data_IF_093187089467
#
_entry.id   IF_093187089467
#
_cell.length_a   1.000
_cell.length_b   1.000
_cell.length_c   1.000
_cell.angle_alpha   90.00
_cell.angle_beta   90.00
_cell.angle_gamma   90.00
#
_symmetry.space_group_name_H-M   'P 1'
#
loop_
_entity.id
_entity.type
_entity.pdbx_description
1 polymer ?
#
# COMPACT_ATOMS: atom_id res chain seq x y z
N UNK A 1 27.32 -47.69 -16.24
CA UNK A 1 27.67 -46.64 -16.23
C UNK A 1 26.62 -45.70 -16.04
N UNK A 2 25.28 -45.50 -15.72
CA UNK A 2 24.62 -44.85 -15.40
C UNK A 2 24.18 -44.49 -13.96
N UNK A 3 24.24 -45.76 -12.93
CA UNK A 3 24.54 -45.10 -11.84
C UNK A 3 25.89 -44.41 -11.12
N UNK A 4 27.27 -44.57 -11.86
CA UNK A 4 28.03 -43.54 -11.46
C UNK A 4 27.85 -42.18 -11.82
N UNK A 5 27.00 -42.03 -12.59
CA UNK A 5 26.87 -40.78 -13.02
C UNK A 5 25.63 -39.91 -12.30
N UNK A 6 24.54 -40.63 -11.62
CA UNK A 6 23.77 -40.82 -10.33
C UNK A 6 24.51 -39.80 -9.51
N UNK A 7 25.46 -41.19 -9.00
CA UNK A 7 25.99 -40.86 -7.50
C UNK A 7 26.99 -39.62 -7.56
N UNK A 8 27.73 -39.10 -8.61
CA UNK A 8 28.39 -38.14 -8.93
C UNK A 8 27.79 -37.02 -9.07
N UNK A 9 26.75 -36.65 -9.49
CA UNK A 9 25.37 -35.26 -9.78
C UNK A 9 25.06 -35.45 -7.95
N UNK A 10 24.63 -36.02 -7.30
CA UNK A 10 24.24 -36.71 -6.25
C UNK A 10 24.99 -35.93 -5.14
N UNK A 11 26.57 -36.23 -5.03
CA UNK A 11 27.23 -35.99 -4.33
C UNK A 11 27.69 -34.25 -4.92
N UNK A 12 27.59 -33.83 -6.22
CA UNK A 12 27.96 -32.47 -6.42
C UNK A 12 26.21 -31.44 -5.68
N UNK A 13 25.10 -32.23 -6.13
CA UNK A 13 24.15 -31.17 -5.05
C UNK A 13 24.44 -31.49 -3.83
N UNK A 14 25.10 -32.47 -3.21
CA UNK A 14 25.37 -31.91 -1.57
C UNK A 14 26.25 -31.22 -1.07
N UNK A 15 27.08 -31.02 -2.42
CA UNK A 15 28.42 -30.11 -2.08
C UNK A 15 27.42 -28.81 -2.29
N UNK A 16 26.97 -28.52 -3.14
CA UNK A 16 26.41 -26.84 -3.56
C UNK A 16 25.72 -26.81 -2.48
N UNK A 17 24.49 -28.11 -1.89
CA UNK A 17 23.44 -27.51 -1.11
C UNK A 17 23.97 -27.07 0.65
N UNK A 18 25.70 -27.76 0.71
CA UNK A 18 26.18 -27.85 2.14
C UNK A 18 26.69 -26.38 1.71
N UNK A 19 27.04 -25.97 0.90
CA UNK A 19 28.20 -24.46 0.45
C UNK A 19 26.70 -23.51 0.32
N UNK A 20 25.38 -23.84 -0.11
CA UNK A 20 24.61 -22.56 0.05
C UNK A 20 23.94 -22.47 1.63
N UNK A 21 24.34 -23.58 2.53
CA UNK A 21 23.68 -23.86 4.19
C UNK A 21 24.72 -22.95 4.48
N UNK A 22 26.28 -23.57 4.14
CA UNK A 22 27.19 -22.30 5.02
C UNK A 22 27.10 -20.83 5.06
N UNK A 23 26.84 -20.76 3.64
CA UNK A 23 26.94 -19.46 3.00
C UNK A 23 25.70 -18.77 3.26
N UNK A 24 24.59 -19.14 4.09
CA UNK A 24 23.21 -18.68 4.14
C UNK A 24 23.49 -18.30 5.87
N UNK A 25 23.76 -19.74 6.81
CA UNK A 25 24.19 -19.48 7.70
C UNK A 25 25.41 -18.31 8.60
N UNK A 26 26.46 -18.10 7.47
CA UNK A 26 27.27 -17.58 7.84
C UNK A 26 27.14 -16.00 6.85
N UNK A 27 26.18 -15.46 5.81
CA UNK A 27 25.60 -14.34 5.77
C UNK A 27 25.13 -13.73 5.65
N UNK A 28 23.83 -14.76 6.84
CA UNK A 28 22.58 -13.67 7.41
C UNK A 28 23.04 -12.39 7.96
N UNK A 29 23.65 -11.30 7.24
CA UNK A 29 23.85 -10.31 7.61
C UNK A 29 22.47 -9.87 8.49
N UNK A 30 22.78 -9.01 10.03
CA UNK A 30 21.66 -8.39 10.66
C UNK A 30 21.40 -7.38 9.90
N UNK A 31 19.52 -7.68 9.52
CA UNK A 31 19.26 -5.95 9.02
C UNK A 31 19.95 -4.86 10.06
N UNK A 32 20.33 -3.76 9.13
CA UNK A 32 20.90 -2.72 9.60
C UNK A 32 19.31 -1.88 9.92
N UNK A 33 19.32 -1.22 11.58
CA UNK A 33 18.12 -1.06 12.15
C UNK A 33 17.53 0.37 10.91
N UNK A 34 16.06 0.55 11.44
CA UNK A 34 15.36 1.66 10.39
C UNK A 34 16.09 2.95 10.96
N UNK A 35 16.54 3.33 11.42
CA UNK A 35 17.14 4.24 11.39
C UNK A 35 18.53 5.15 10.56
N UNK A 36 19.45 3.60 10.01
CA UNK A 36 20.44 3.69 9.68
C UNK A 36 19.86 4.37 8.11
N UNK A 37 21.35 5.05 7.56
CA UNK A 37 21.30 5.99 6.67
C UNK A 37 21.92 4.74 5.69
N UNK A 38 20.86 4.58 4.46
CA UNK A 38 21.00 3.89 3.49
C UNK A 38 21.46 4.46 1.71
N UNK A 39 22.28 3.96 1.44
CA UNK A 39 22.47 4.59 0.13
C UNK A 39 21.28 5.02 -1.20
N UNK A 40 20.17 3.75 -0.82
CA UNK A 40 19.30 4.32 -1.50
C UNK A 40 18.14 4.58 -0.55
N UNK A 41 17.06 5.20 -0.91
CA UNK A 41 15.50 4.85 0.27
C UNK A 41 14.45 5.03 -0.81
N UNK A 42 13.47 4.13 -0.93
CA UNK A 42 11.95 4.26 -0.75
C UNK A 42 11.15 5.54 -0.92
N UNK A 43 10.83 5.96 -1.65
CA UNK A 43 10.07 7.20 -1.11
C UNK A 43 8.79 5.97 -1.29
N UNK A 44 8.46 5.61 -1.51
CA UNK A 44 6.59 4.98 -1.93
C UNK A 44 7.16 3.44 -1.95
N UNK A 45 6.60 2.76 -0.65
CA UNK A 45 6.53 1.74 0.04
C UNK A 45 4.83 0.88 -0.21
N UNK A 46 5.19 -0.16 -1.25
CA UNK A 46 3.74 -1.09 -0.95
C UNK A 46 3.60 -2.28 -0.22
N UNK A 47 2.80 -2.91 0.43
CA UNK A 47 2.83 -3.81 1.08
C UNK A 47 1.75 -4.83 0.82
N UNK A 48 1.94 -5.88 0.38
CA UNK A 48 0.73 -7.12 0.08
C UNK A 48 0.75 -7.90 1.62
N UNK A 49 -0.43 -7.56 1.86
CA UNK A 49 -0.75 -9.05 3.73
C UNK A 49 -1.74 -10.05 2.92
N UNK A 50 -0.78 -11.25 2.72
CA UNK A 50 -1.65 -12.27 2.21
C UNK A 50 -2.63 -13.34 3.60
N UNK A 51 -3.78 -13.22 3.45
CA UNK A 51 -4.40 -14.30 4.83
C UNK A 51 -4.33 -15.45 4.89
N UNK A 52 -3.99 -16.36 5.82
CA UNK A 52 -3.40 -17.59 6.06
C UNK A 52 -5.04 -18.48 6.01
N UNK A 53 -5.09 -18.86 5.16
CA UNK A 53 -6.34 -20.01 5.36
C UNK A 53 -6.49 -20.34 6.36
N UNK A 54 -5.48 -20.71 6.91
CA UNK A 54 -5.71 -21.87 8.43
C UNK A 54 -6.26 -20.96 9.55
N UNK A 55 -6.66 -19.57 9.61
CA UNK A 55 -6.97 -18.95 10.79
C UNK A 55 -8.32 -18.37 10.29
N UNK A 56 -9.40 -18.20 11.13
CA UNK A 56 -10.33 -17.39 11.22
C UNK A 56 -10.60 -16.36 10.65
N UNK A 57 -11.63 -15.56 10.01
CA UNK A 57 -11.46 -14.63 9.61
C UNK A 57 -11.48 -12.87 10.42
N UNK A 58 -11.73 -13.51 11.92
CA UNK A 58 -11.86 -12.44 12.93
C UNK A 58 -10.21 -12.73 13.18
N UNK A 59 -9.12 -13.92 13.27
CA UNK A 59 -8.11 -13.73 13.49
C UNK A 59 -7.75 -12.96 12.41
N UNK A 60 -7.58 -13.34 11.37
CA UNK A 60 -7.03 -12.62 9.88
C UNK A 60 -7.14 -11.16 10.01
N UNK A 61 -7.86 -10.65 10.47
CA UNK A 61 -8.51 -9.12 10.69
C UNK A 61 -7.42 -8.87 11.85
N UNK A 62 -7.45 -9.42 13.16
CA UNK A 62 -7.12 -8.97 13.92
C UNK A 62 -5.17 -8.91 13.74
N UNK A 63 -5.09 -9.68 13.08
CA UNK A 63 -3.40 -9.81 12.16
C UNK A 63 -3.22 -8.81 11.45
N UNK A 64 -4.21 -8.54 10.44
CA UNK A 64 -3.94 -7.66 9.61
C UNK A 64 -3.62 -5.98 9.93
N UNK A 65 -4.63 -5.83 10.76
CA UNK A 65 -4.57 -4.95 11.53
C UNK A 65 -3.28 -4.61 12.20
N UNK A 66 -3.18 -5.62 13.62
CA UNK A 66 -2.03 -5.61 13.69
C UNK A 66 -0.81 -4.90 13.00
N UNK A 67 -0.33 -5.96 11.78
CA UNK A 67 0.41 -5.87 10.65
C UNK A 67 0.62 -4.38 10.02
N UNK A 68 -0.70 -4.06 10.00
CA UNK A 68 -0.80 -2.26 9.44
C UNK A 68 -0.33 -1.41 10.24
N UNK A 69 -0.44 -1.81 11.72
CA UNK A 69 -0.36 -0.80 12.71
C UNK A 69 1.27 -0.75 12.50
N UNK A 70 1.84 -1.93 12.78
CA UNK A 70 3.36 -1.84 12.98
C UNK A 70 4.15 -1.00 11.49
N UNK A 71 3.99 -1.70 10.27
CA UNK A 71 4.25 -1.55 9.32
C UNK A 71 4.22 0.65 9.03
N UNK A 72 2.85 0.92 9.08
CA UNK A 72 3.14 2.31 9.42
C UNK A 72 3.77 2.82 10.31
N UNK A 73 4.17 2.21 11.59
CA UNK A 73 4.90 3.23 12.43
C UNK A 73 6.42 2.68 12.00
N UNK A 74 6.89 1.32 11.56
CA UNK A 74 8.05 1.63 10.77
C UNK A 74 8.65 1.77 9.72
N UNK A 75 7.55 2.46 8.78
CA UNK A 75 7.49 3.20 7.21
C UNK A 75 7.42 4.57 8.02
N UNK A 76 6.86 5.21 8.86
CA UNK A 76 7.17 7.09 9.66
C UNK A 76 8.29 6.80 9.81
N UNK A 77 9.28 6.15 10.84
CA UNK A 77 10.35 5.90 11.37
C UNK A 77 11.40 5.49 10.50
N UNK A 78 11.54 4.80 9.23
CA UNK A 78 12.01 4.75 8.22
C UNK A 78 12.01 5.89 6.79
N UNK A 79 11.13 7.05 7.44
CA UNK A 79 11.10 8.41 6.86
C UNK A 79 10.44 7.99 4.98
N UNK A 80 9.49 6.73 4.90
CA UNK A 80 8.58 6.95 3.78
C UNK A 80 7.48 7.54 3.63
N UNK A 81 7.70 8.58 2.39
CA UNK A 81 6.33 9.16 2.02
C UNK A 81 5.13 9.12 2.00
N UNK A 82 5.26 7.88 1.51
CA UNK A 82 3.43 7.26 0.80
C UNK A 82 3.78 5.37 1.28
N UNK A 83 2.64 5.09 1.72
CA UNK A 83 2.35 3.79 2.09
C UNK A 83 1.60 3.37 1.34
N UNK A 84 1.34 1.72 0.82
CA UNK A 84 0.43 1.72 -0.32
C UNK A 84 -0.03 -0.02 0.61
N UNK A 85 -0.87 -0.43 1.41
CA UNK A 85 -1.18 -1.26 1.77
C UNK A 85 -2.21 -1.98 0.73
N UNK A 86 -1.91 -2.97 0.45
CA UNK A 86 -3.09 -4.03 -0.63
C UNK A 86 -3.28 -5.63 0.15
N UNK A 87 -4.63 -5.71 0.29
CA UNK A 87 -5.43 -7.11 0.66
C UNK A 87 -6.54 -7.39 -0.74
N UNK A 88 -6.57 -8.37 -1.39
CA UNK A 88 -7.33 -8.81 -2.35
C UNK A 88 -8.56 -9.03 -1.65
N UNK A 89 -8.88 -9.55 -0.73
CA UNK A 89 -10.15 -9.63 0.21
C UNK A 89 -10.91 -8.50 0.59
N UNK A 90 -10.16 -7.41 0.57
CA UNK A 90 -10.73 -6.35 1.36
C UNK A 90 -10.91 -5.47 2.56
N UNK A 91 -10.79 -7.11 3.74
CA UNK A 91 -10.20 -7.29 5.01
C UNK A 91 -9.62 -5.60 5.58
N UNK A 92 -8.28 -5.04 4.93
CA UNK A 92 -8.11 -3.61 5.60
C UNK A 92 -9.29 -2.68 4.88
N UNK A 93 -9.76 -2.43 4.23
CA UNK A 93 -10.81 -1.46 3.68
C UNK A 93 -12.27 -1.42 4.83
N UNK A 94 -12.57 -2.94 5.03
CA UNK A 94 -13.42 -2.86 6.35
C UNK A 94 -12.82 -2.81 7.25
N UNK A 95 -11.88 -2.50 7.46
CA UNK A 95 -11.24 -1.96 9.18
C UNK A 95 -10.46 -0.71 9.28
N UNK A 96 -10.87 0.26 7.95
CA UNK A 96 -10.13 1.26 7.83
C UNK A 96 -10.64 2.27 8.61
N UNK A 97 -11.31 2.64 9.36
CA UNK A 97 -12.09 2.94 10.51
C UNK A 97 -11.75 2.82 11.74
N UNK A 98 -11.16 1.66 12.08
CA UNK A 98 -10.70 1.30 13.29
C UNK A 98 -9.05 1.68 13.05
N UNK A 99 -8.05 1.37 11.74
CA UNK A 99 -6.73 2.64 11.33
C UNK A 99 -7.08 3.76 11.63
N UNK A 100 -7.74 4.52 10.91
CA UNK A 100 -8.74 5.45 11.22
C UNK A 100 -8.49 6.43 12.52
N UNK A 101 -9.66 5.78 13.22
CA UNK A 101 -9.17 6.05 14.95
C UNK A 101 -8.00 6.04 15.36
N UNK A 102 -7.28 5.24 15.23
CA UNK A 102 -6.11 4.84 15.73
C UNK A 102 -5.30 6.22 15.17
N UNK A 103 -4.92 6.72 13.85
CA UNK A 103 -3.77 7.47 13.24
C UNK A 103 -4.43 9.29 14.08
N UNK A 104 -5.86 9.42 14.80
CA UNK A 104 -6.15 10.36 15.16
C UNK A 104 -6.01 10.14 16.44
N UNK A 105 -5.79 9.01 17.33
CA UNK A 105 -5.76 8.56 18.84
C UNK A 105 -4.49 8.67 19.01
N UNK A 106 -3.48 8.74 18.32
CA UNK A 106 -1.74 8.84 18.58
C UNK A 106 -1.60 10.07 18.30
N UNK A 107 -2.33 11.18 18.14
CA UNK A 107 -2.28 12.61 18.12
C UNK A 107 -2.89 13.39 19.03
N UNK A 108 -3.27 12.99 20.58
CA UNK A 108 -3.71 13.77 21.84
C UNK A 108 -2.72 14.52 22.09
N UNK A 109 -2.61 15.68 22.12
CA UNK A 109 -1.55 15.91 23.09
C UNK A 109 -2.42 15.84 24.79
N UNK A 110 -1.47 15.67 25.68
CA UNK A 110 -1.87 15.76 27.50
C UNK A 110 -2.93 16.43 27.12
N UNK A 111 -3.85 16.36 28.74
CA UNK A 111 -4.77 16.89 29.15
C UNK A 111 -4.23 17.75 29.76
N UNK A 112 -4.41 18.92 29.26
CA UNK A 112 -4.42 20.27 30.47
C UNK A 112 -5.78 20.72 30.93
N UNK A 113 -6.09 20.59 32.06
CA UNK A 113 -6.46 21.02 33.24
C UNK A 113 -8.04 21.82 32.75
N UNK A 114 -9.30 21.13 33.42
CA UNK A 114 -10.54 21.36 33.44
C UNK A 114 -10.50 22.97 33.90
N UNK A 115 -11.79 23.51 32.94
CA UNK A 115 -12.40 25.08 33.01
C UNK A 115 -13.45 24.60 32.51
N UNK A 116 -14.53 24.49 33.19
CA UNK A 116 -16.08 24.12 32.65
C UNK A 116 -16.75 24.81 31.92
N UNK A 117 -17.74 24.26 30.57
CA UNK A 117 -18.91 24.44 30.67
C UNK A 117 -19.24 23.38 29.80
N UNK A 118 -21.03 22.73 29.98
CA UNK A 118 -21.58 21.81 29.34
C UNK A 118 -22.38 22.36 28.93
N UNK A 119 -22.00 22.32 27.06
CA UNK A 119 -22.86 22.03 26.52
C UNK A 119 -23.40 20.93 25.43
N UNK A 120 -23.61 19.80 25.41
CA UNK A 120 -24.35 19.18 24.29
C UNK A 120 -24.08 19.20 22.82
N UNK A 121 -23.33 17.73 22.22
CA UNK A 121 -23.89 17.03 21.07
C UNK A 121 -25.00 18.31 20.01
N UNK A 122 -24.37 18.88 18.87
CA UNK A 122 -25.44 19.08 17.79
C UNK A 122 -24.78 18.89 16.55
N UNK A 123 -24.91 17.94 15.17
CA UNK A 123 -25.20 18.26 13.91
C UNK A 123 -24.84 18.96 13.60
N UNK A 124 -24.24 19.56 11.99
CA UNK A 124 -23.98 20.54 11.94
C UNK A 124 -25.03 20.55 10.40
N UNK A 125 -26.18 20.99 11.67
CA UNK A 125 -27.64 21.22 10.38
C UNK A 125 -27.12 22.78 9.83
N UNK A 126 -27.05 23.05 8.40
CA UNK A 126 -27.09 24.26 7.58
C UNK A 126 -28.62 24.49 7.98
N UNK A 127 -28.30 25.62 8.79
CA UNK A 127 -29.58 26.81 8.41
C UNK A 127 -30.17 26.93 7.31
N UNK A 128 -31.23 26.52 6.16
CA UNK A 128 -31.78 27.45 5.30
C UNK A 128 -32.70 28.14 5.68
N UNK A 129 -33.04 29.48 5.30
CA UNK A 129 -34.39 30.76 6.21
C UNK A 129 -35.43 29.76 5.37
N UNK A 130 -36.59 30.13 6.07
CA UNK A 130 -38.18 29.47 5.64
C UNK A 130 -38.63 30.56 4.45
N UNK A 131 -39.65 30.05 3.44
CA UNK A 131 -40.36 30.47 2.57
C UNK A 131 -41.25 31.32 2.87
N UNK A 132 -42.38 32.26 1.97
CA UNK A 132 -42.31 32.10 0.55
C UNK A 132 -43.01 33.42 -0.01
N UNK A 133 -43.10 33.80 -1.35
CA UNK A 133 -44.32 33.30 -1.86
C UNK A 133 -44.48 32.50 -3.37
N UNK A 134 -45.92 32.39 -3.70
CA UNK A 134 -45.88 31.44 -4.70
C UNK A 134 -46.40 32.39 -6.13
N UNK A 135 -46.14 31.55 -7.25
CA UNK A 135 -46.65 31.64 -8.39
C UNK A 135 -46.23 30.72 -9.46
N UNK A 136 -47.14 30.11 -9.90
CA UNK A 136 -47.19 28.76 -10.84
C UNK A 136 -46.17 29.35 -12.30
N UNK A 137 -45.56 28.52 -12.85
CA UNK A 137 -45.83 28.32 -14.45
C UNK A 137 -45.02 26.73 -14.70
N UNK A 138 -45.65 25.71 -15.68
CA UNK A 138 -45.36 24.91 -16.11
C UNK A 138 -44.47 24.77 -16.88
N UNK A 139 -42.99 23.70 -16.99
CA UNK A 139 -42.20 23.80 -17.48
C UNK A 139 -41.35 22.23 -17.53
N UNK A 140 -42.21 20.84 -17.93
CA UNK A 140 -40.97 19.99 -17.86
C UNK A 140 -39.58 19.89 -18.51
N UNK A 141 -38.81 19.62 -17.43
CA UNK A 141 -37.22 18.84 -17.99
C UNK A 141 -37.15 18.16 -16.46
N UNK A 142 -36.40 16.99 -16.83
CA UNK A 142 -36.05 16.57 -15.90
C UNK A 142 -34.37 16.35 -16.02
N UNK A 143 -33.82 17.69 -15.62
CA UNK A 143 -32.18 18.10 -15.12
C UNK A 143 -32.47 16.70 -13.98
N UNK A 144 -31.87 15.89 -14.68
CA UNK A 144 -30.90 14.94 -14.28
C UNK A 144 -29.73 15.70 -13.79
N UNK A 145 -29.31 15.57 -12.23
CA UNK A 145 -27.63 16.17 -11.92
C UNK A 145 -27.12 15.45 -12.48
N UNK A 146 -26.07 16.25 -13.37
CA UNK A 146 -24.65 15.56 -14.00
C UNK A 146 -24.04 15.89 -12.73
N UNK A 147 -24.09 14.53 -11.87
CA UNK A 147 -22.85 13.74 -10.46
C UNK A 147 -21.38 13.31 -11.79
N UNK A 148 -20.96 14.05 -12.19
CA UNK A 148 -19.74 13.62 -12.54
C UNK A 148 -19.16 12.72 -11.31
N UNK A 149 -19.60 11.40 -11.63
CA UNK A 149 -18.86 10.97 -9.95
C UNK A 149 -17.44 10.34 -10.63
N UNK A 150 -16.66 11.69 -10.27
CA UNK A 150 -15.34 11.12 -9.81
C UNK A 150 -15.24 9.62 -9.74
N UNK A 151 -14.58 8.80 -10.65
CA UNK A 151 -14.54 7.47 -10.62
C UNK A 151 -13.32 6.94 -9.60
N UNK A 152 -13.67 6.56 -8.42
CA UNK A 152 -12.73 6.60 -7.23
C UNK A 152 -12.28 5.01 -7.74
N UNK A 153 -11.01 4.85 -7.64
CA UNK A 153 -9.65 3.91 -7.88
C UNK A 153 -10.47 3.19 -7.14
N UNK A 154 -10.97 2.82 -6.44
CA UNK A 154 -11.47 1.94 -5.24
C UNK A 154 -9.93 1.68 -4.15
N UNK A 155 -9.69 3.30 -4.61
CA UNK A 155 -8.67 3.82 -3.24
C UNK A 155 -8.92 4.43 -2.34
N UNK A 156 -8.65 4.05 -1.25
CA UNK A 156 -8.68 5.02 -0.04
C UNK A 156 -7.63 5.44 1.00
N UNK A 157 -7.47 6.99 0.81
CA UNK A 157 -6.33 7.35 1.15
C UNK A 157 -6.53 8.45 1.90
N UNK A 158 -5.46 8.25 2.91
CA UNK A 158 -5.43 9.17 4.58
C UNK A 158 -4.02 10.24 4.11
N UNK A 159 -4.27 11.01 5.10
CA UNK A 159 -2.71 12.27 5.06
C UNK A 159 -2.68 11.95 6.76
N UNK A 160 -1.42 11.41 7.21
CA UNK A 160 -1.03 11.32 8.13
C UNK A 160 0.19 12.66 8.32
N UNK A 161 -0.16 13.52 9.27
CA UNK A 161 0.56 14.92 9.35
C UNK A 161 0.34 15.56 10.43
N UNK A 162 1.23 16.35 11.32
CA UNK A 162 1.73 16.34 12.34
C UNK A 162 0.42 18.04 12.59
N UNK A 163 -0.41 18.57 13.56
CA UNK A 163 -1.20 19.41 13.74
C UNK A 163 -0.46 20.72 13.46
N UNK A 164 -0.82 21.39 12.41
CA UNK A 164 0.19 22.69 12.97
C UNK A 164 -0.18 23.56 14.05
N UNK A 165 0.38 23.30 15.11
CA UNK A 165 0.69 23.92 16.36
C UNK A 165 1.26 23.78 17.28
N UNK A 166 2.42 24.24 17.33
CA UNK A 166 3.27 24.88 18.51
C UNK A 166 5.11 24.95 17.47
N UNK A 167 5.16 26.12 17.16
CA UNK A 167 6.30 26.32 17.09
C UNK A 167 7.02 26.48 18.44
N UNK A 168 7.64 25.60 19.38
CA UNK A 168 8.65 25.83 20.58
C UNK A 168 9.81 26.12 19.56
N UNK A 169 10.30 27.09 20.36
CA UNK A 169 11.50 28.12 19.63
C UNK A 169 12.11 27.51 20.66
N UNK A 170 12.91 26.47 20.17
CA UNK A 170 14.30 26.04 21.09
C UNK A 170 15.03 27.19 21.02
N UNK A 171 15.94 27.99 21.68
CA UNK A 171 17.11 28.14 21.90
C UNK A 171 18.39 27.75 21.31
N UNK A 172 18.75 27.88 20.77
CA UNK A 172 19.95 27.60 19.84
C UNK A 172 20.90 28.06 21.30
N UNK A 173 21.51 26.34 21.88
CA UNK A 173 22.59 26.16 23.17
C UNK A 173 23.72 24.99 22.19
N UNK A 174 24.58 25.58 21.91
CA UNK A 174 25.99 24.76 21.19
C UNK A 174 26.16 23.10 21.08
N UNK A 175 26.39 22.83 19.73
CA UNK A 175 27.15 22.02 19.55
C UNK A 175 26.78 20.31 19.82
N UNK A 176 25.94 20.06 18.48
CA UNK A 176 25.93 18.51 18.34
C UNK A 176 24.73 18.31 17.27
N UNK A 177 25.20 17.77 15.89
CA UNK A 177 24.15 17.38 15.02
C UNK A 177 23.72 16.18 15.06
N UNK A 178 22.75 15.98 16.01
CA UNK A 178 21.95 15.04 16.13
C UNK A 178 20.91 15.06 14.98
N UNK A 179 20.45 13.53 14.57
CA UNK A 179 19.38 13.34 13.54
C UNK A 179 18.06 14.58 13.28
N UNK A 180 18.02 14.27 12.37
CA UNK A 180 16.45 15.80 11.68
C UNK A 180 15.34 15.00 11.98
N UNK A 181 14.89 15.32 12.70
CA UNK A 181 13.44 14.65 13.07
C UNK A 181 12.29 14.97 11.67
N UNK A 182 12.15 14.32 10.90
CA UNK A 182 11.56 14.33 10.04
C UNK A 182 10.04 14.72 10.35
N UNK A 183 9.69 16.06 10.21
CA UNK A 183 8.30 16.49 10.10
C UNK A 183 7.41 16.55 8.96
N UNK A 184 7.80 14.81 8.18
CA UNK A 184 6.90 14.76 7.06
C UNK A 184 5.36 13.88 7.32
N UNK A 185 4.98 14.21 6.99
CA UNK A 185 3.46 13.39 6.88
C UNK A 185 4.02 12.11 5.90
N UNK A 186 2.92 11.03 6.63
CA UNK A 186 3.13 9.88 5.56
C UNK A 186 1.42 10.09 4.97
N UNK A 187 1.46 9.63 3.73
CA UNK A 187 0.28 9.06 2.82
C UNK A 187 0.16 7.46 2.99
N UNK A 188 -0.78 7.68 3.74
CA UNK A 188 -1.39 6.26 3.76
C UNK A 188 -2.35 5.76 2.37
N UNK A 189 -2.45 4.23 1.47
CA UNK A 189 -3.54 3.86 0.87
C UNK A 189 -3.53 2.81 0.79
N UNK A 190 -4.85 2.98 1.29
CA UNK A 190 -5.39 1.34 1.21
C UNK A 190 -5.86 0.67 -0.21
N UNK A 191 -5.20 -0.66 -0.44
CA UNK A 191 -5.89 -0.96 -1.78
C UNK A 191 -6.71 -2.08 -1.41
N UNK A 192 -7.97 -2.46 -2.54
CA UNK A 192 -7.90 -4.08 -2.61
C UNK A 192 -8.20 -3.96 -4.01
N UNK A 193 -8.76 -5.38 -3.95
CA UNK A 193 -8.94 -6.38 -5.88
C UNK A 193 -9.89 -5.08 -6.86
N UNK A 194 -10.27 -4.24 -6.29
CA UNK A 194 -11.28 -3.41 -7.30
C UNK A 194 -10.09 -2.34 -7.66
N UNK A 195 -9.22 -1.91 -6.89
CA UNK A 195 -8.46 -0.76 -7.12
C UNK A 195 -7.41 -1.67 -8.49
N UNK A 196 -7.25 -2.72 -9.13
CA UNK A 196 -6.76 -3.27 -10.29
C UNK A 196 -7.01 -3.24 -11.38
N UNK A 197 -7.15 -4.61 -12.18
CA UNK A 197 -7.81 -5.13 -13.57
C UNK A 197 -9.54 -4.22 -13.36
N UNK A 198 -10.26 -4.22 -12.27
CA UNK A 198 -11.49 -3.85 -12.23
C UNK A 198 -11.74 -2.63 -12.42
N UNK A 199 -10.35 -1.61 -12.03
CA UNK A 199 -10.40 -0.44 -12.15
C UNK A 199 -9.99 0.15 -13.38
N UNK A 200 -9.30 -0.46 -13.95
CA UNK A 200 -8.78 -0.89 -15.23
C UNK A 200 -9.80 -0.85 -16.47
N UNK A 201 -10.80 -1.90 -16.25
CA UNK A 201 -11.98 -1.94 -16.93
C UNK A 201 -12.82 -1.09 -16.92
N UNK A 202 -13.44 -0.56 -15.57
CA UNK A 202 -13.71 0.76 -15.79
C UNK A 202 -13.28 2.10 -15.92
N UNK A 203 -12.23 2.45 -15.95
CA UNK A 203 -11.59 3.62 -16.65
C UNK A 203 -11.55 3.06 -18.39
N UNK A 204 -11.60 1.92 -19.11
CA UNK A 204 -11.67 2.02 -20.24
C UNK A 204 -13.03 1.96 -20.48
N UNK A 205 -14.05 1.58 -19.75
CA UNK A 205 -15.55 1.96 -19.90
C UNK A 205 -16.01 3.32 -19.87
N UNK A 206 -15.59 4.35 -18.81
CA UNK A 206 -15.69 5.69 -18.89
C UNK A 206 -14.57 6.33 -20.02
N UNK A 207 -13.76 6.35 -20.21
CA UNK A 207 -13.06 6.49 -21.56
C UNK A 207 -13.92 6.59 -22.90
N UNK A 208 -14.86 5.20 -22.62
CA UNK A 208 -15.56 4.68 -24.27
C UNK A 208 -16.61 5.58 -23.92
N UNK A 209 -17.77 5.96 -22.88
CA UNK A 209 -18.87 6.52 -22.59
C UNK A 209 -18.54 7.33 -22.97
N UNK A 210 -17.26 8.60 -22.20
CA UNK A 210 -17.67 9.63 -22.69
C UNK A 210 -17.12 10.39 -24.33
N UNK A 211 -16.64 9.48 -25.06
CA UNK A 211 -16.52 9.46 -26.48
C UNK A 211 -17.70 9.69 -27.08
N UNK A 212 -18.88 8.26 -26.68
CA UNK A 212 -19.82 8.57 -27.21
C UNK A 212 -20.95 9.24 -26.76
N UNK A 213 -20.44 9.76 -25.78
CA UNK A 213 -21.03 11.19 -25.12
C UNK A 213 -21.12 12.41 -26.41
N UNK A 214 -19.51 12.22 -26.85
CA UNK A 214 -19.07 13.83 -27.90
C UNK A 214 -19.59 13.61 -28.61
N UNK A 215 -20.05 12.14 -29.31
CA UNK A 215 -20.19 11.84 -30.84
C UNK A 215 -22.29 12.03 -30.54
N UNK A 216 -22.64 11.93 -29.81
CA UNK A 216 -23.66 11.62 -29.78
C UNK A 216 -24.33 13.18 -29.49
N UNK A 217 -23.52 14.20 -29.17
CA UNK A 217 -23.81 15.82 -29.01
C UNK A 217 -23.62 16.13 -30.72
N UNK A 218 -22.93 15.48 -31.58
CA UNK A 218 -23.01 16.36 -32.67
C UNK A 218 -24.17 16.12 -33.76
N UNK A 219 -24.69 16.69 -34.07
CA UNK A 219 -25.78 17.26 -34.90
C UNK A 219 -25.54 17.63 -36.07
N UNK A 220 -24.31 17.64 -36.36
CA UNK A 220 -24.14 17.87 -37.85
C UNK A 220 -22.80 16.97 -38.63
N UNK A 221 -23.36 17.01 -39.85
CA UNK A 221 -22.93 16.11 -40.65
C UNK A 221 -21.07 15.70 -40.74
N UNK A 222 -20.88 14.50 -41.55
CA UNK A 222 -19.15 13.72 -41.36
C UNK A 222 -18.10 14.37 -41.54
N UNK A 223 -17.82 15.61 -41.11
CA UNK A 223 -16.17 15.90 -41.45
C UNK A 223 -15.40 15.28 -40.45
N UNK A 224 -14.51 13.94 -40.67
CA UNK A 224 -13.88 13.40 -39.99
C UNK A 224 -14.08 12.93 -38.75
N UNK A 225 -14.44 12.24 -38.69
CA UNK A 225 -15.00 11.65 -36.69
C UNK A 225 -12.76 11.96 -36.49
N UNK A 226 -12.84 12.00 -35.30
CA UNK A 226 -11.51 12.55 -34.28
C UNK A 226 -10.83 10.92 -33.91
N UNK A 227 -10.12 10.48 -34.74
CA UNK A 227 -9.66 9.43 -34.12
C UNK A 227 -9.86 9.37 -33.10
N UNK A 228 -10.05 8.36 -31.87
CA UNK A 228 -9.91 7.93 -30.71
C UNK A 228 -7.92 7.89 -30.20
N UNK A 229 -7.79 8.63 -30.16
CA UNK A 229 -6.09 8.58 -29.33
C UNK A 229 -6.15 8.58 -27.94
N UNK A 230 -6.12 7.32 -27.59
CA UNK A 230 -5.27 7.04 -26.00
C UNK A 230 -3.67 6.71 -26.00
N UNK A 231 -3.27 7.88 -25.20
CA UNK A 231 -1.95 8.02 -25.28
C UNK A 231 -1.65 7.03 -23.61
N UNK A 232 -0.54 6.96 -23.38
CA UNK A 232 -0.04 6.13 -22.20
C UNK A 232 -0.18 7.53 -21.26
N UNK A 233 0.20 8.51 -21.25
CA UNK A 233 0.34 9.77 -20.50
C UNK A 233 -1.37 10.00 -19.86
N UNK A 234 -2.31 9.93 -21.07
CA UNK A 234 -3.52 10.22 -20.67
C UNK A 234 -4.03 9.09 -19.43
N UNK A 235 -3.92 7.70 -19.54
CA UNK A 235 -4.23 6.65 -19.04
C UNK A 235 -3.38 6.61 -17.99
N UNK A 236 -2.01 7.34 -17.31
CA UNK A 236 -1.09 6.85 -16.69
C UNK A 236 -1.72 8.09 -15.72
N UNK A 237 -2.26 9.65 -16.04
CA UNK A 237 -2.73 10.65 -15.38
C UNK A 237 -4.77 10.70 -14.77
N UNK A 238 -4.54 9.13 -15.45
CA UNK A 238 -6.14 9.17 -14.87
C UNK A 238 -5.84 7.80 -13.45
N UNK A 239 -5.18 6.63 -13.99
CA UNK A 239 -4.41 6.00 -12.54
C UNK A 239 -3.76 6.18 -11.89
N UNK A 240 -3.05 7.26 -11.79
CA UNK A 240 -2.07 7.61 -10.21
C UNK A 240 -2.21 8.65 -10.43
N UNK A 241 -3.03 9.70 -10.85
CA UNK A 241 -3.80 11.68 -10.75
C UNK A 241 -4.35 11.25 -8.98
N UNK A 242 -5.14 12.36 -9.44
CA UNK A 242 -6.08 12.60 -7.93
C UNK A 242 -7.05 11.23 -7.32
N UNK A 243 -7.69 10.50 -8.74
CA UNK A 243 -8.11 9.64 -7.89
C UNK A 243 -7.66 8.09 -8.05
N UNK A 244 -6.36 8.06 -8.47
CA UNK A 244 -5.44 6.80 -7.82
C UNK A 244 -4.41 6.79 -7.32
N UNK A 245 -3.71 6.10 -7.60
CA UNK A 245 -2.44 5.78 -6.62
C UNK A 245 -0.98 5.90 -7.72
N UNK A 246 0.61 5.97 -6.90
CA UNK A 246 1.53 6.82 -7.71
C UNK A 246 1.88 4.71 -8.01
N UNK A 247 3.17 4.77 -8.57
CA UNK A 247 3.70 3.57 -8.87
C UNK A 247 5.43 3.62 -7.82
N UNK A 248 4.66 2.73 -6.45
CA UNK A 248 5.76 1.76 -5.66
C UNK A 248 7.22 1.96 -5.86
N UNK A 249 7.77 2.48 -5.12
CA UNK A 249 9.45 1.81 -5.42
C UNK A 249 10.15 0.99 -4.96
N UNK A 250 9.07 0.12 -4.05
CA UNK A 250 9.36 -0.92 -3.17
C UNK A 250 8.52 -1.73 -2.91
N UNK A 251 7.90 -3.22 -3.18
CA UNK A 251 6.66 -3.97 -2.96
C UNK A 251 6.82 -4.53 -2.26
N UNK A 252 6.67 -5.14 -0.82
CA UNK A 252 6.68 -6.32 0.00
C UNK A 252 6.03 -6.85 0.25
N UNK A 253 6.06 -8.28 -0.15
CA UNK A 253 5.09 -9.21 -0.20
C UNK A 253 5.13 -10.53 0.69
N UNK A 254 4.25 -9.75 1.92
CA UNK A 254 4.31 -10.58 3.41
C UNK A 254 2.60 -11.58 3.26
N UNK A 255 3.04 -12.74 3.62
CA UNK A 255 2.28 -14.24 3.77
C UNK A 255 2.52 -14.39 5.18
N UNK A 256 0.91 -13.90 5.69
CA UNK A 256 0.51 -14.43 6.98
C UNK A 256 0.44 -15.50 7.36
N UNK A 257 0.04 -16.54 6.19
CA UNK A 257 0.24 -17.92 6.38
C UNK A 257 1.92 -18.27 6.07
N UNK A 258 2.60 -19.56 6.79
CA UNK A 258 3.63 -20.10 6.45
C UNK A 258 2.88 -21.16 4.85
N UNK A 259 3.87 -19.96 3.92
CA UNK A 259 3.48 -20.18 2.63
C UNK A 259 4.76 -21.88 2.48
N UNK A 260 4.04 -22.69 1.68
CA UNK A 260 4.49 -24.15 1.76
C UNK A 260 5.37 -23.88 0.71
N UNK A 261 6.87 -24.77 0.57
CA UNK A 261 7.36 -24.59 -0.21
C UNK A 261 7.98 -24.43 -1.37
N UNK A 262 6.18 -24.95 -2.20
CA UNK A 262 5.80 -24.89 -3.59
C UNK A 262 5.36 -23.72 -3.94
N UNK A 263 4.81 -23.04 -3.36
CA UNK A 263 3.94 -21.61 -3.64
C UNK A 263 4.78 -20.80 -4.60
N UNK A 264 4.27 -20.43 -5.73
CA UNK A 264 5.00 -19.82 -6.55
C UNK A 264 4.75 -18.42 -5.89
N UNK A 265 5.53 -17.87 -5.76
CA UNK A 265 5.38 -15.67 -5.62
C UNK A 265 4.26 -15.53 -6.54
N UNK A 266 3.08 -14.91 -6.08
CA UNK A 266 2.02 -14.49 -6.78
C UNK A 266 2.26 -13.06 -5.99
N UNK A 267 1.35 -11.92 -6.73
CA UNK A 267 0.89 -10.33 -6.47
C UNK A 267 -0.39 -10.50 -6.03
N UNK A 268 -1.49 -11.55 -6.14
CA UNK A 268 -2.97 -11.74 -5.66
C UNK A 268 -3.60 -10.71 -6.43
N UNK A 269 -3.16 -10.17 -7.23
CA UNK A 269 -3.70 -9.03 -8.67
C UNK A 269 -3.73 -7.44 -8.10
N UNK A 270 -2.89 -7.56 -7.16
CA UNK A 270 -2.06 -5.93 -7.02
C UNK A 270 -1.77 -4.89 -8.47
N UNK A 271 -2.38 -3.99 -8.23
CA UNK A 271 -2.70 -3.18 -9.54
C UNK A 271 -1.10 -3.40 -10.57
N UNK A 272 -1.68 -3.40 -11.44
CA UNK A 272 -0.23 -4.16 -12.81
C UNK A 272 0.26 -3.05 -13.16
N UNK A 273 -0.59 -1.52 -13.73
CA UNK A 273 -0.18 -0.31 -14.10
C UNK A 273 1.23 0.00 -13.31
N UNK A 274 0.94 -0.11 -11.82
CA UNK A 274 2.08 0.98 -11.22
C UNK A 274 3.04 -0.25 -10.35
N UNK A 275 3.24 -1.36 -10.45
CA UNK A 275 4.46 -2.18 -10.97
C UNK A 275 5.66 -1.87 -11.89
N UNK A 276 5.31 -1.43 -12.55
CA UNK A 276 6.52 -1.47 -14.50
C UNK A 276 7.58 -0.94 -13.57
N UNK A 277 8.07 -0.25 -12.27
CA UNK A 277 9.66 -0.43 -12.33
C UNK A 277 9.66 -0.42 -10.74
N UNK A 278 8.66 -1.16 -10.24
CA UNK A 278 9.04 -1.56 -8.87
C UNK A 278 10.16 -2.53 -8.50
N UNK A 279 10.52 -2.72 -7.28
CA UNK A 279 11.39 -3.60 -6.95
C UNK A 279 10.48 -4.93 -6.03
N UNK A 280 10.94 -5.73 -6.53
CA UNK A 280 9.99 -6.98 -5.90
C UNK A 280 10.53 -7.33 -4.55
N UNK A 281 10.13 -7.44 -2.89
CA UNK A 281 10.84 -8.08 -2.52
C UNK A 281 9.71 -8.97 -1.49
N UNK A 282 10.39 -10.38 -1.52
CA UNK A 282 9.46 -11.32 -0.73
C UNK A 282 10.20 -12.17 0.21
N UNK A 283 9.63 -11.99 1.18
CA UNK A 283 10.46 -12.50 1.84
C UNK A 283 9.85 -13.92 2.35
N UNK A 284 11.35 -14.83 1.69
CA UNK A 284 11.37 -16.22 1.96
C UNK A 284 11.64 -16.69 3.38
N UNK A 285 11.21 -16.99 4.40
CA UNK A 285 11.62 -17.24 5.87
C UNK A 285 11.85 -19.17 5.59
N UNK A 286 13.12 -19.02 4.99
CA UNK A 286 13.95 -20.62 5.25
C UNK A 286 14.65 -20.72 6.54
N UNK A 287 13.85 -21.30 7.23
CA UNK A 287 14.68 -21.55 8.19
C UNK A 287 16.01 -22.98 7.69
N UNK A 288 16.53 -22.86 7.46
CA UNK A 288 17.64 -23.90 6.71
C UNK A 288 17.17 -25.58 7.55
N UNK A 289 17.33 -25.77 8.57
CA UNK A 289 16.95 -26.73 9.02
C UNK A 289 15.34 -27.20 8.23
N UNK A 290 14.13 -26.26 8.05
CA UNK A 290 13.48 -27.07 7.61
C UNK A 290 13.38 -28.30 5.84
N UNK A 291 14.73 -27.40 5.63
CA UNK A 291 15.12 -28.93 4.47
C UNK A 291 16.00 -30.13 4.70
N UNK A 292 16.00 -29.80 6.21
CA UNK A 292 17.16 -30.75 6.51
C UNK A 292 16.60 -31.88 7.60
N UNK A 293 15.52 -31.43 8.23
CA UNK A 293 14.55 -32.09 9.31
C UNK A 293 13.05 -31.66 8.97
N UNK A 294 12.41 -32.30 7.78
CA UNK A 294 10.93 -31.86 7.33
C UNK A 294 10.05 -32.22 8.82
N UNK A 295 10.24 -33.67 9.49
CA UNK A 295 9.57 -33.79 10.73
C UNK A 295 9.56 -32.56 11.77
N UNK A 296 10.54 -31.59 12.21
CA UNK A 296 10.30 -30.08 12.91
C UNK A 296 9.62 -29.31 12.45
N UNK A 297 8.35 -29.94 11.47
CA UNK A 297 7.32 -28.81 10.86
C UNK A 297 6.30 -28.71 11.90
N UNK A 298 6.48 -27.82 13.48
CA UNK A 298 5.70 -28.23 14.61
C UNK A 298 5.56 -26.81 14.29
N UNK A 299 5.52 -25.85 13.89
CA UNK A 299 5.16 -24.38 13.93
C UNK A 299 3.85 -24.18 13.15
N UNK A 300 2.68 -24.72 13.79
CA UNK A 300 0.99 -24.11 12.99
C UNK A 300 1.01 -23.10 12.86
N UNK A 301 1.79 -21.89 13.47
CA UNK A 301 1.22 -20.56 13.34
C UNK A 301 2.04 -19.75 12.22
N UNK A 302 0.49 -18.57 11.79
CA UNK A 302 0.71 -18.09 10.51
C UNK A 302 1.54 -16.86 11.29
N UNK A 303 2.30 -16.02 10.79
CA UNK A 303 3.19 -15.03 10.91
C UNK A 303 3.12 -13.34 10.93
N UNK A 304 3.35 -12.63 11.96
CA UNK A 304 2.91 -11.32 11.76
C UNK A 304 4.35 -11.07 11.24
N UNK A 305 4.66 -9.78 10.50
CA UNK A 305 5.80 -9.01 9.88
C UNK A 305 5.96 -8.58 11.01
N UNK A 306 7.76 -8.78 10.66
CA UNK A 306 8.69 -7.99 12.08
C UNK A 306 9.33 -6.73 11.67
N UNK A 307 10.01 -5.91 12.31
CA UNK A 307 10.40 -4.73 11.89
C UNK A 307 12.03 -5.11 11.34
N UNK A 308 12.57 -6.42 11.63
CA UNK A 308 13.30 -7.02 10.71
C UNK A 308 13.04 -7.10 9.31
N UNK A 309 12.27 -7.67 8.85
CA UNK A 309 11.68 -8.14 7.61
C UNK A 309 11.92 -7.02 7.05
N UNK A 310 10.95 -5.66 7.43
CA UNK A 310 11.07 -4.26 6.67
C UNK A 310 12.55 -3.58 6.60
N UNK A 311 13.42 -3.95 7.45
CA UNK A 311 15.10 -3.73 7.41
C UNK A 311 15.29 -4.43 6.29
N UNK A 312 15.19 -5.54 6.40
CA UNK A 312 15.80 -6.69 5.29
C UNK A 312 15.25 -6.09 3.93
N UNK A 313 13.86 -5.90 3.94
CA UNK A 313 13.71 -5.37 2.12
C UNK A 313 14.28 -3.95 2.22
N UNK A 314 14.45 -2.96 3.09
CA UNK A 314 15.22 -1.97 2.59
C UNK A 314 16.63 -1.94 2.72
N UNK A 315 16.95 -3.05 3.15
CA UNK A 315 18.51 -2.86 2.80
C UNK A 315 19.11 -3.77 1.47
N UNK A 316 17.81 -4.52 1.11
CA UNK A 316 17.81 -5.10 -0.20
C UNK A 316 17.66 -4.26 -0.99
N UNK A 317 16.60 -3.08 -1.10
CA UNK A 317 16.70 -2.26 -2.19
C UNK A 317 17.46 -1.11 -2.49
N UNK A 318 18.73 -1.00 -0.92
CA UNK A 318 19.57 -0.26 -0.84
C UNK A 318 20.77 -0.86 -1.56
N UNK A 319 20.92 -2.17 -1.80
CA UNK A 319 21.59 -2.60 -2.25
C UNK A 319 21.25 -2.62 -4.02
N UNK A 320 20.70 -3.10 -4.50
CA UNK A 320 20.16 -3.55 -6.16
C UNK A 320 20.10 -2.15 -6.78
N UNK A 321 21.06 -2.78 -8.02
CA UNK A 321 20.95 -1.95 -9.00
C UNK A 321 20.04 -1.48 -9.73
N UNK A 322 19.64 -0.21 -10.27
CA UNK A 322 18.67 0.24 -10.56
C UNK A 322 19.00 0.40 -11.97
N UNK A 323 18.68 -0.35 -13.69
CA UNK A 323 19.74 -0.28 -14.59
C UNK A 323 18.15 0.44 -15.12
N UNK A 324 18.52 1.36 -15.28
CA UNK A 324 17.13 2.36 -15.71
C UNK A 324 17.16 2.35 -17.00
N UNK A 325 16.60 1.13 -17.84
CA UNK A 325 16.69 1.15 -19.77
C UNK A 325 17.95 1.59 -20.00
N UNK A 326 19.48 1.46 -19.62
CA UNK A 326 20.72 1.72 -19.58
C UNK A 326 21.24 0.08 -20.39
#
# INVERSE_FOLDING_TARGET
MPEAAFIILSFVHRLYSLYLFWRHLLWQSRPKPLLTRRAKHPNRLAVILIPDPSRTTQENETCFLRNARNIMRWSISAGIERLSLYDQGGLLQSLSAELQSELTSDTEPMPEKEVSNPHSLTFKNTSFPLTPPPSDSSGSRPRSPQLFAEEHIGVMTFHLGASSGDLVECNKAAGGQTAGLFERGLILDILARDSSKPAFVSTARSLISQQRHLMGSSKTAPAELPDFCLSIQSLDSIMTGEAGFPSPDLLLVHNTARSSHDEPLALHGFPPWQIRLTELHHNTFYHPWDRIFPWTKKQKGGRDITEADLCRALDSYASAEMRLGK
#
